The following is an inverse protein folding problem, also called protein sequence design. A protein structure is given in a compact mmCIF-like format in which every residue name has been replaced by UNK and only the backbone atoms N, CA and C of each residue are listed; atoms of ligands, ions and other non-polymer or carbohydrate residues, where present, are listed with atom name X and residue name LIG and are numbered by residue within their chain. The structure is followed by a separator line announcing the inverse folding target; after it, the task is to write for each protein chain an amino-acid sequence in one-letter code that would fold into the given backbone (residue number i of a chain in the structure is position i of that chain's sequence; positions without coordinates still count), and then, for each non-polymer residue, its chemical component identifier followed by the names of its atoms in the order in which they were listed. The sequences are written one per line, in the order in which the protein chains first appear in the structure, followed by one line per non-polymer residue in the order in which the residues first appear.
data_IF_650287112420
#
_entry.id   IF_650287112420
#
_cell.length_a   1.000
_cell.length_b   1.000
_cell.length_c   1.000
_cell.angle_alpha   90.00
_cell.angle_beta   90.00
_cell.angle_gamma   90.00
#
_symmetry.space_group_name_H-M   'P 1'
#
loop_
_entity.id
_entity.type
_entity.pdbx_description
1 polymer ?
#
# COMPACT_ATOMS: atom_id res chain seq x y z
N UNK A 1 -24.04 -17.49 0.92
CA UNK A 1 -23.96 -16.29 2.06
C UNK A 1 -22.65 -16.08 2.96
N UNK A 2 -21.72 -17.06 3.24
CA UNK A 2 -21.07 -17.24 4.29
C UNK A 2 -19.69 -16.74 3.30
N UNK A 3 -19.66 -16.97 2.23
CA UNK A 3 -18.34 -17.10 1.58
C UNK A 3 -18.22 -15.53 0.77
N UNK A 4 -19.17 -14.44 0.85
CA UNK A 4 -18.84 -13.29 0.72
C UNK A 4 -18.63 -13.01 1.90
N UNK A 5 -18.77 -12.87 2.93
CA UNK A 5 -18.59 -12.21 3.86
C UNK A 5 -17.28 -12.19 4.34
N UNK A 6 -16.53 -14.19 4.30
CA UNK A 6 -15.50 -14.08 4.75
C UNK A 6 -14.23 -13.66 3.47
N UNK A 7 -15.24 -13.55 2.41
CA UNK A 7 -13.81 -12.81 1.32
C UNK A 7 -14.19 -11.73 1.16
N UNK A 8 -15.00 -10.56 1.77
CA UNK A 8 -14.69 -9.20 2.17
C UNK A 8 -14.70 -9.14 3.26
N UNK A 9 -14.29 -9.64 4.19
CA UNK A 9 -13.49 -9.25 5.85
C UNK A 9 -11.80 -9.37 5.19
N UNK A 10 -11.78 -10.66 4.37
CA UNK A 10 -10.05 -10.75 4.12
C UNK A 10 -9.77 -9.79 3.42
N UNK A 11 -10.80 -9.33 2.15
CA UNK A 11 -10.24 -7.84 1.67
C UNK A 11 -10.27 -6.28 2.42
N UNK A 12 -10.74 -6.55 3.44
CA UNK A 12 -10.77 -5.03 4.31
C UNK A 12 -9.48 -5.45 5.02
N UNK A 13 -9.33 -6.38 5.21
CA UNK A 13 -8.10 -6.37 6.20
C UNK A 13 -6.88 -6.39 5.56
N UNK A 14 -6.92 -6.89 3.99
CA UNK A 14 -5.59 -6.28 3.10
C UNK A 14 -5.85 -4.71 2.89
N UNK A 15 -6.94 -4.24 2.51
CA UNK A 15 -7.31 -2.84 2.39
C UNK A 15 -6.69 -1.62 3.75
N UNK A 16 -7.35 -2.29 5.06
CA UNK A 16 -6.79 -1.50 6.16
C UNK A 16 -5.03 -1.82 6.14
N UNK A 17 -4.25 -3.22 5.91
CA UNK A 17 -2.90 -3.22 6.53
C UNK A 17 -2.36 -2.02 5.14
N UNK A 18 -2.36 -1.98 3.85
CA UNK A 18 -2.23 -0.72 2.64
C UNK A 18 -2.71 0.16 3.05
N UNK A 19 -3.59 0.76 3.90
CA UNK A 19 -3.80 2.24 4.38
C UNK A 19 -2.96 2.63 5.54
N UNK A 20 -2.33 1.86 6.26
CA UNK A 20 -1.61 2.11 7.14
C UNK A 20 0.28 2.39 6.43
N UNK A 21 0.41 1.49 5.57
CA UNK A 21 1.64 1.47 4.47
C UNK A 21 1.37 3.46 3.65
N UNK A 22 0.27 3.00 3.75
CA UNK A 22 0.33 4.12 2.50
C UNK A 22 0.30 5.63 3.74
N UNK A 23 -0.21 6.01 4.77
CA UNK A 23 -0.23 6.55 5.71
C UNK A 23 0.53 6.88 6.49
N UNK A 24 1.39 6.02 6.91
CA UNK A 24 2.85 5.88 7.39
C UNK A 24 3.99 6.29 6.44
N UNK A 25 3.97 6.25 5.05
CA UNK A 25 4.58 7.06 4.44
C UNK A 25 4.27 8.13 4.35
N UNK A 26 3.32 9.03 4.11
CA UNK A 26 2.65 9.99 4.04
C UNK A 26 2.87 10.91 5.59
N UNK A 27 3.19 10.31 6.39
CA UNK A 27 3.35 11.26 7.61
C UNK A 27 5.14 11.68 7.86
N UNK A 28 5.78 10.13 7.35
CA UNK A 28 7.34 10.23 7.12
C UNK A 28 7.73 11.50 5.99
N UNK A 29 7.07 11.57 5.18
CA UNK A 29 7.46 12.45 4.05
C UNK A 29 7.03 13.83 3.84
N UNK A 30 5.86 14.02 5.14
CA UNK A 30 5.21 14.86 4.68
C UNK A 30 5.76 16.33 5.08
N UNK A 31 5.86 17.48 4.39
CA UNK A 31 6.20 18.78 3.64
C UNK A 31 6.80 19.38 5.22
N UNK A 32 6.07 19.60 6.22
CA UNK A 32 6.09 20.14 7.51
C UNK A 32 7.12 19.15 8.53
N UNK A 33 7.08 18.19 7.79
CA UNK A 33 8.17 17.05 9.28
C UNK A 33 9.35 17.52 9.06
N UNK A 34 9.87 18.50 7.94
CA UNK A 34 11.07 19.00 7.06
C UNK A 34 11.88 20.15 7.73
N UNK A 35 11.85 20.74 8.87
CA UNK A 35 12.22 22.04 9.67
C UNK A 35 13.48 21.98 8.90
N UNK A 36 13.82 23.23 8.27
CA UNK A 36 14.89 24.03 7.97
C UNK A 36 15.45 23.91 6.82
N UNK A 37 16.19 22.37 6.64
CA UNK A 37 16.84 22.07 5.15
C UNK A 37 16.28 20.95 4.59
N UNK A 38 16.50 21.54 2.74
CA UNK A 38 15.58 20.85 1.98
C UNK A 38 16.38 19.15 1.64
N UNK A 39 15.43 18.49 1.89
CA UNK A 39 15.91 16.68 1.76
C UNK A 39 17.27 17.02 0.80
N UNK A 40 18.21 15.85 0.72
CA UNK A 40 19.66 15.58 0.23
C UNK A 40 18.71 14.88 -1.02
N UNK A 41 19.29 14.88 -1.56
CA UNK A 41 19.35 14.17 -3.02
C UNK A 41 19.58 12.72 -3.09
N UNK A 42 20.04 11.93 -2.35
CA UNK A 42 19.42 10.63 -1.60
C UNK A 42 18.64 10.25 -0.62
N UNK A 43 18.07 11.14 -0.26
CA UNK A 43 16.73 11.15 0.44
C UNK A 43 15.54 10.96 0.09
N UNK A 44 15.25 11.79 -1.46
CA UNK A 44 14.57 12.00 -2.28
C UNK A 44 14.87 10.64 -2.78
N UNK A 45 15.93 9.96 -3.22
CA UNK A 45 16.14 8.85 -3.78
C UNK A 45 15.09 7.18 -3.01
N UNK A 46 15.11 8.02 -1.38
CA UNK A 46 14.51 7.02 -0.86
C UNK A 46 12.99 7.45 -0.23
N UNK A 47 12.58 8.29 -0.58
CA UNK A 47 11.65 8.96 -0.60
C UNK A 47 10.93 8.17 -1.92
N UNK A 48 11.45 7.91 -3.00
CA UNK A 48 10.51 8.01 -4.53
C UNK A 48 10.67 5.79 -4.47
N UNK A 49 12.10 5.37 -3.45
CA UNK A 49 12.00 3.53 -3.36
C UNK A 49 10.56 3.52 -2.39
N UNK A 50 10.55 4.55 -1.00
CA UNK A 50 9.15 3.90 -0.46
C UNK A 50 8.08 3.77 -1.34
N UNK A 51 7.55 5.26 -1.91
CA UNK A 51 6.16 5.62 -2.69
C UNK A 51 6.40 4.09 -3.93
N UNK A 52 7.65 3.73 -4.22
CA UNK A 52 7.34 2.81 -5.73
C UNK A 52 7.04 1.29 -4.89
N UNK A 53 7.71 1.12 -3.62
CA UNK A 53 7.28 -0.31 -3.05
C UNK A 53 5.05 0.00 -2.07
N UNK A 54 4.90 0.83 -1.74
CA UNK A 54 3.80 1.03 -1.32
C UNK A 54 2.66 0.92 -2.68
N UNK A 55 3.15 2.04 -3.88
CA UNK A 55 2.24 1.68 -5.18
C UNK A 55 2.49 0.20 -5.78
N UNK A 56 3.35 -0.40 -5.82
CA UNK A 56 3.20 -1.98 -5.92
C UNK A 56 2.42 -2.69 -5.39
N UNK A 57 3.08 -2.82 -3.85
CA UNK A 57 1.60 -3.36 -3.09
C UNK A 57 0.40 -3.05 -3.29
N UNK A 58 0.02 -1.88 -3.65
CA UNK A 58 -1.30 -1.02 -4.11
C UNK A 58 -1.56 -2.37 -5.13
N UNK A 59 -1.02 -2.54 -6.24
CA UNK A 59 -1.12 -2.91 -7.73
C UNK A 59 -1.49 -4.23 -7.49
N UNK A 60 -0.83 -5.19 -6.77
CA UNK A 60 -1.52 -6.60 -6.71
C UNK A 60 -2.16 -7.00 -5.61
N UNK A 61 -3.34 -6.64 -5.67
CA UNK A 61 -4.30 -6.47 -4.81
C UNK A 61 -5.33 -7.45 -4.96
N UNK A 62 -5.84 -8.26 -3.99
CA UNK A 62 -7.18 -9.50 -4.70
C UNK A 62 -8.24 -8.44 -4.82
N UNK A 63 -8.46 -7.10 -4.55
CA UNK A 63 -9.61 -6.45 -4.79
C UNK A 63 -9.44 -5.99 -6.06
N UNK A 64 -8.19 -6.05 -7.05
CA UNK A 64 -8.15 -5.62 -8.53
C UNK A 64 -8.42 -6.61 -9.30
N UNK A 65 -7.67 -7.47 -8.93
CA UNK A 65 -7.23 -9.24 -9.66
C UNK A 65 -8.91 -9.74 -9.82
N UNK A 66 -9.54 -9.72 -8.56
CA UNK A 66 -10.60 -10.53 -9.05
C UNK A 66 -12.23 -10.07 -8.78
N UNK A 67 -12.51 -8.79 -7.56
CA UNK A 67 -13.65 -8.27 -7.67
C UNK A 67 -14.03 -7.16 -8.49
N UNK A 68 -12.97 -6.39 -8.98
CA UNK A 68 -13.33 -5.47 -10.19
C UNK A 68 -13.33 -6.02 -11.20
N UNK A 69 -13.42 -6.84 -12.04
CA UNK A 69 -13.29 -7.46 -13.07
C UNK A 69 -14.91 -8.36 -12.85
N UNK A 70 -14.93 -8.57 -11.76
CA UNK A 70 -16.17 -9.28 -11.51
C UNK A 70 -17.67 -8.27 -11.69
N UNK A 71 -17.14 -7.02 -10.93
CA UNK A 71 -18.42 -6.13 -10.88
C UNK A 71 -18.49 -5.07 -12.81
N UNK A 72 -17.23 -4.63 -13.40
CA UNK A 72 -17.60 -4.23 -14.25
C UNK A 72 -18.46 -4.90 -15.09
N UNK A 73 -18.60 -5.87 -14.87
CA UNK A 73 -19.54 -7.30 -16.10
C UNK A 73 -21.11 -7.07 -15.45
N UNK A 74 -21.44 -5.94 -14.44
CA UNK A 74 -23.10 -6.27 -13.47
C UNK A 74 -23.82 -4.85 -13.78
N UNK A 75 -23.37 -4.05 -14.40
CA UNK A 75 -23.92 -2.78 -14.67
C UNK A 75 -23.51 -1.51 -14.97
N UNK A 76 -24.16 -0.26 -15.38
CA UNK A 76 -23.60 0.93 -15.14
C UNK A 76 -23.24 1.62 -14.17
N UNK A 77 -24.10 1.42 -13.06
CA UNK A 77 -23.47 2.04 -12.12
C UNK A 77 -22.11 1.40 -10.87
N UNK A 78 -22.11 -0.03 -11.19
CA UNK A 78 -21.05 -0.53 -11.34
C UNK A 78 -19.79 -0.14 -12.41
N UNK A 79 -19.86 0.19 -13.53
CA UNK A 79 -18.96 0.45 -14.16
C UNK A 79 -18.20 1.84 -13.94
N UNK A 80 -19.27 3.22 -13.76
CA UNK A 80 -18.98 4.27 -13.40
C UNK A 80 -18.10 4.16 -11.96
N UNK A 81 -18.45 3.50 -10.88
CA UNK A 81 -17.48 3.28 -9.81
C UNK A 81 -16.19 2.78 -10.20
N UNK A 82 -16.01 1.51 -10.74
CA UNK A 82 -14.92 1.08 -11.60
C UNK A 82 -13.94 2.09 -12.29
N UNK A 83 -14.83 3.03 -12.80
CA UNK A 83 -13.91 3.82 -13.84
C UNK A 83 -13.30 4.49 -13.25
N UNK A 84 -13.93 5.49 -12.14
CA UNK A 84 -13.75 6.40 -11.36
C UNK A 84 -12.38 5.96 -10.44
N UNK A 85 -12.48 4.82 -9.74
CA UNK A 85 -10.99 4.12 -9.10
C UNK A 85 -10.22 4.22 -10.03
N UNK A 86 -10.48 3.46 -11.46
CA UNK A 86 -9.38 3.43 -12.47
C UNK A 86 -8.50 4.97 -12.55
N UNK A 87 -9.20 6.06 -12.44
CA UNK A 87 -9.46 7.28 -12.48
C UNK A 87 -8.46 7.67 -11.73
N UNK A 88 -8.69 7.59 -10.26
CA UNK A 88 -7.81 7.86 -9.24
C UNK A 88 -6.05 6.87 -9.12
N UNK A 89 -6.22 5.73 -9.39
CA UNK A 89 -5.22 4.68 -9.68
C UNK A 89 -4.06 5.24 -10.76
N UNK A 90 -5.07 6.20 -12.10
CA UNK A 90 -3.75 6.74 -12.92
C UNK A 90 -3.36 8.08 -12.80
N UNK A 91 -4.19 9.10 -11.87
CA UNK A 91 -3.71 9.99 -11.29
C UNK A 91 -2.64 9.78 -10.09
N UNK A 92 -2.85 8.72 -9.48
CA UNK A 92 -1.48 8.24 -8.42
C UNK A 92 -0.36 7.79 -9.06
N UNK A 93 -0.70 7.08 -10.25
CA UNK A 93 0.52 6.98 -11.23
C UNK A 93 1.41 7.96 -12.06
N UNK A 94 0.49 9.06 -12.33
CA UNK A 94 0.99 10.15 -12.88
C UNK A 94 2.07 10.88 -11.74
N UNK A 95 1.16 11.13 -10.77
CA UNK A 95 2.02 11.53 -9.49
C UNK A 95 3.00 10.94 -9.07
N UNK A 96 3.32 9.76 -9.17
CA UNK A 96 4.64 9.10 -8.79
C UNK A 96 5.54 9.51 -9.88
N UNK A 97 4.63 9.46 -11.21
CA UNK A 97 6.35 9.30 -12.18
C UNK A 97 6.81 11.29 -12.09
N UNK A 98 5.75 12.26 -11.55
CA UNK A 98 6.29 13.32 -11.13
C UNK A 98 7.18 13.33 -9.90
N UNK A 99 7.05 13.12 -8.99
CA UNK A 99 7.66 12.75 -7.87
C UNK A 99 9.16 12.21 -8.25
N UNK A 100 9.30 11.37 -9.24
CA UNK A 100 10.43 10.59 -9.41
C UNK A 100 11.36 11.24 -10.59
N UNK A 101 10.76 12.30 -11.46
CA UNK A 101 10.99 13.12 -11.90
C UNK A 101 12.13 14.51 -11.27
N UNK A 102 10.86 14.50 -10.21
CA UNK A 102 11.31 16.29 -9.72
C UNK A 102 12.92 15.41 -8.34
N UNK A 103 13.02 13.78 -8.20
CA UNK A 103 13.85 13.99 -6.79
C UNK A 103 14.97 13.78 -8.13
N UNK A 104 15.03 13.36 -9.41
CA UNK A 104 16.61 13.33 -10.13
C UNK A 104 17.04 14.94 -10.26
N UNK A 105 16.21 15.77 -10.35
CA UNK A 105 16.45 16.98 -10.45
C UNK A 105 16.75 17.32 -9.05
N UNK A 106 16.65 16.97 -8.05
CA UNK A 106 16.82 17.09 -6.35
C UNK A 106 15.75 18.99 -6.18
N UNK A 107 14.75 18.66 -7.12
CA UNK A 107 13.13 19.56 -7.14
C UNK A 107 12.39 19.18 -5.53
N UNK A 108 12.15 20.45 -4.86
CA UNK A 108 11.41 20.08 -4.06
C UNK A 108 9.82 19.78 -4.26
N UNK A 109 9.69 20.16 -5.84
CA UNK A 109 8.27 19.35 -5.73
C UNK A 109 7.97 18.10 -5.71
N UNK A 110 9.16 17.36 -5.35
CA UNK A 110 8.47 15.74 -5.28
C UNK A 110 8.51 15.66 -3.90
N UNK A 111 8.17 15.98 -3.34
CA UNK A 111 7.55 16.20 -1.59
C UNK A 111 6.21 16.38 -1.77
N UNK A 112 6.02 17.46 -2.59
CA UNK A 112 4.43 17.58 -2.61
C UNK A 112 3.46 16.12 -4.06
N UNK A 113 4.40 16.13 -4.76
CA UNK A 113 4.15 15.37 -5.92
C UNK A 113 3.55 13.56 -5.12
N UNK A 114 4.67 13.37 -4.01
CA UNK A 114 4.30 12.16 -3.41
C UNK A 114 3.43 12.21 -2.78
N UNK A 115 2.74 13.35 -1.66
CA UNK A 115 1.72 13.64 -0.59
C UNK A 115 0.81 13.52 -1.97
N UNK A 116 0.77 14.33 -2.80
CA UNK A 116 -0.46 14.12 -4.10
C UNK A 116 -0.64 12.56 -4.43
N UNK A 117 0.28 11.47 -4.28
CA UNK A 117 0.26 10.69 -4.90
C UNK A 117 -0.51 9.74 -3.77
N UNK A 118 0.03 9.88 -2.27
CA UNK A 118 -0.30 8.99 -1.27
C UNK A 118 -1.79 9.66 -1.09
N UNK A 119 -2.18 10.24 -1.01
CA UNK A 119 -3.38 11.27 -0.77
C UNK A 119 -4.82 10.43 -1.69
N UNK A 120 -3.90 10.45 -3.10
CA UNK A 120 -5.16 9.63 -3.96
C UNK A 120 -5.04 8.40 -4.16
N UNK A 121 -4.19 7.77 -3.30
CA UNK A 121 -3.94 6.21 -3.13
C UNK A 121 -5.10 6.19 -2.10
N UNK A 122 -4.91 6.83 -0.70
CA UNK A 122 -5.96 6.55 0.37
C UNK A 122 -7.56 7.41 -0.55
N UNK A 123 -7.67 8.05 -1.02
CA UNK A 123 -9.02 8.73 -1.32
C UNK A 123 -9.63 6.93 -2.17
N UNK A 124 -8.56 6.61 -3.05
CA UNK A 124 -9.17 5.42 -3.36
C UNK A 124 -9.92 3.84 -2.88
N UNK A 125 -8.71 3.98 -1.53
CA UNK A 125 -8.84 3.12 -0.95
C UNK A 125 -10.25 3.06 0.39
N UNK A 126 -10.31 4.56 0.61
CA UNK A 126 -11.65 5.14 1.35
C UNK A 126 -13.02 4.79 0.39
N UNK A 127 -12.84 4.89 -1.09
CA UNK A 127 -14.15 4.97 -1.66
C UNK A 127 -14.20 3.25 -2.00
N UNK A 128 -13.20 2.40 -2.37
CA UNK A 128 -13.05 1.09 -2.01
C UNK A 128 -13.56 0.44 -1.03
N UNK A 129 -13.73 0.79 0.32
CA UNK A 129 -14.62 0.29 1.41
C UNK A 129 -15.91 0.88 1.89
N UNK A 130 -16.23 2.04 0.95
CA UNK A 130 -17.67 2.60 2.00
C UNK A 130 -18.12 2.20 0.65
N UNK A 131 -18.45 2.41 -0.74
CA UNK A 131 -19.08 2.72 -1.82
C UNK A 131 -18.44 0.90 -2.64
N UNK A 132 -17.26 0.82 -2.59
CA UNK A 132 -17.24 -0.36 -4.19
C UNK A 132 -17.42 -2.16 -3.14
N UNK A 133 -16.98 -2.47 -1.90
CA UNK A 133 -17.14 -3.26 -1.31
C UNK A 133 -18.70 -3.71 -0.52
N UNK A 134 -19.99 -2.50 -0.74
CA UNK A 134 -21.23 -2.61 -0.61
C UNK A 134 -21.40 -3.21 -1.39
N UNK A 135 -21.54 -2.16 -2.87
CA UNK A 135 -22.17 -2.75 -4.22
C UNK A 135 -21.60 -4.33 -4.58
N UNK A 136 -20.38 -4.53 -4.05
CA UNK A 136 -20.13 -5.86 -4.69
C UNK A 136 -20.73 -6.61 -3.92
N UNK A 137 -21.09 -6.69 -2.77
CA UNK A 137 -21.92 -7.49 -2.17
C UNK A 137 -23.28 -7.85 -2.31
N UNK A 138 -23.69 -6.65 -3.21
CA UNK A 138 -25.43 -6.86 -3.55
C UNK A 138 -25.20 -7.26 -5.01
N UNK A 139 -24.42 -7.19 -5.54
CA UNK A 139 -23.89 -7.00 -7.17
C UNK A 139 -23.51 -8.56 -7.59
N UNK A 140 -22.77 -9.08 -7.02
CA UNK A 140 -22.01 -10.44 -7.18
C UNK A 140 -22.73 -11.40 -6.71
N UNK A 141 -23.06 -12.44 -7.23
CA UNK A 141 -24.01 -13.84 -7.08
C UNK A 141 -22.91 -14.62 -6.11
N UNK A 142 -23.79 -15.47 -5.46
CA UNK A 142 -23.01 -16.37 -4.80
C UNK A 142 -22.18 -16.86 -4.80
N UNK A 143 -21.96 -17.63 -6.14
CA UNK A 143 -21.53 -18.82 -7.15
C UNK A 143 -20.45 -17.79 -7.46
N UNK A 144 -20.38 -16.58 -8.08
CA UNK A 144 -19.21 -16.29 -8.28
C UNK A 144 -18.38 -15.55 -7.57
N UNK A 145 -18.92 -14.93 -6.72
CA UNK A 145 -18.57 -15.00 -4.81
C UNK A 145 -17.49 -16.28 -4.57
N UNK A 146 -17.83 -17.25 -4.70
CA UNK A 146 -17.62 -18.36 -4.82
C UNK A 146 -15.93 -19.04 -5.44
N UNK A 147 -16.21 -18.39 -6.60
CA UNK A 147 -15.35 -18.50 -7.97
C UNK A 147 -14.00 -17.03 -7.41
N UNK A 148 -14.40 -16.66 -6.33
CA UNK A 148 -13.26 -15.30 -6.69
C UNK A 148 -12.72 -16.17 -4.97
N UNK A 149 -13.61 -16.51 -4.18
CA UNK A 149 -12.44 -17.11 -3.06
C UNK A 149 -11.47 -18.00 -3.36
N UNK A 150 -12.20 -18.86 -4.46
CA UNK A 150 -10.52 -20.07 -4.82
C UNK A 150 -9.87 -19.53 -5.37
N UNK A 151 -9.84 -18.63 -6.27
CA UNK A 151 -8.65 -17.82 -6.84
C UNK A 151 -8.24 -16.66 -5.77
N UNK A 152 -9.14 -16.71 -4.84
CA UNK A 152 -7.91 -15.47 -4.07
C UNK A 152 -7.21 -16.62 -3.03
N UNK A 153 -7.53 -18.12 -2.66
CA UNK A 153 -6.95 -19.15 -1.67
C UNK A 153 -5.63 -19.63 -2.76
N UNK A 154 -5.61 -19.51 -4.08
CA UNK A 154 -4.91 -20.11 -5.19
C UNK A 154 -3.69 -18.62 -5.18
N UNK A 155 -4.00 -17.62 -5.25
CA UNK A 155 -3.19 -16.80 -5.56
C UNK A 155 -2.13 -16.46 -3.71
N UNK A 156 -2.75 -16.59 -2.75
CA UNK A 156 -1.68 -16.36 -1.31
C UNK A 156 -1.32 -17.75 -1.69
N UNK A 157 -1.35 -18.91 -2.10
CA UNK A 157 -0.88 -20.80 -1.85
C UNK A 157 0.49 -19.90 -3.14
N UNK A 158 0.06 -19.10 -4.16
CA UNK A 158 1.54 -18.98 -4.92
C UNK A 158 2.70 -17.89 -4.38
N UNK A 159 1.77 -16.87 -3.44
CA UNK A 159 2.45 -15.50 -2.98
C UNK A 159 3.14 -16.64 -1.82
N UNK A 160 3.00 -17.26 -0.97
CA UNK A 160 3.69 -18.17 -0.13
C UNK A 160 4.74 -19.21 -0.36
N UNK A 161 4.58 -19.71 -1.79
CA UNK A 161 5.61 -20.57 -2.17
C UNK A 161 6.66 -19.90 -2.36
N UNK A 162 6.41 -18.32 -3.53
CA UNK A 162 7.47 -17.95 -3.88
C UNK A 162 7.72 -16.82 -3.26
N UNK A 163 7.41 -16.88 -1.97
CA UNK A 163 8.00 -16.23 -0.24
C UNK A 163 8.99 -17.09 0.08
N UNK A 164 8.89 -18.47 0.19
CA UNK A 164 9.59 -19.68 0.88
C UNK A 164 10.68 -19.78 0.17
N UNK A 165 10.65 -19.96 -1.39
CA UNK A 165 12.05 -19.97 -1.94
C UNK A 165 13.13 -18.97 -2.06
N UNK A 166 12.40 -18.08 -1.21
CA UNK A 166 13.73 -16.97 -0.88
C UNK A 166 13.94 -17.14 0.79
N UNK A 167 13.87 -18.02 0.97
CA UNK A 167 14.31 -18.13 2.83
C UNK A 167 14.98 -20.02 2.59
N UNK A 168 15.64 -19.90 1.96
CA UNK A 168 16.85 -20.93 2.67
C UNK A 168 17.01 -21.82 3.72
N UNK A 169 17.20 -22.96 3.79
CA UNK A 169 17.23 -23.38 5.32
C UNK A 169 18.73 -22.48 6.06
N UNK A 170 18.34 -21.25 7.03
CA UNK A 170 19.02 -21.42 7.95
C UNK A 170 18.85 -22.36 8.95
N UNK A 171 19.51 -23.40 8.79
CA UNK A 171 20.35 -24.06 9.45
C UNK A 171 21.33 -23.72 10.61
N UNK A 172 21.39 -22.98 11.59
CA UNK A 172 21.94 -23.12 12.78
C UNK A 172 23.48 -22.81 12.90
N UNK A 173 23.30 -21.96 14.18
CA UNK A 173 24.82 -22.05 15.27
C UNK A 173 26.06 -21.23 15.01
N UNK A 174 26.13 -19.68 15.37
CA UNK A 174 27.45 -19.57 16.45
C UNK A 174 27.00 -19.11 17.72
N UNK A 175 27.32 -19.40 19.13
CA UNK A 175 27.21 -18.83 19.81
C UNK A 175 28.54 -17.64 20.16
N UNK A 176 27.62 -16.57 20.98
CA UNK A 176 28.71 -16.74 22.28
C UNK A 176 28.92 -14.98 22.19
N UNK A 177 28.33 -13.90 23.20
CA UNK A 177 28.73 -12.96 24.31
C UNK A 177 27.65 -12.31 24.38
N UNK A 178 28.02 -11.68 25.48
CA UNK A 178 27.19 -10.48 26.36
C UNK A 178 27.84 -9.22 25.94
N UNK A 179 27.46 -8.10 26.20
CA UNK A 179 27.66 -6.95 25.87
C UNK A 179 28.28 -6.36 27.27
N UNK A 180 29.19 -5.79 27.35
CA UNK A 180 29.76 -5.49 28.34
C UNK A 180 29.34 -4.07 28.88
N UNK A 181 28.96 -3.71 30.07
CA UNK A 181 29.29 -2.11 30.92
C UNK A 181 29.98 -1.13 29.82
N UNK A 182 29.09 -0.37 28.92
CA UNK A 182 29.78 1.30 29.52
C UNK A 182 29.20 2.58 30.06
N UNK A 183 28.85 2.32 30.94
CA UNK A 183 28.95 3.82 31.70
C UNK A 183 28.50 5.18 30.90
N UNK A 184 27.38 5.20 31.72
CA UNK A 184 27.00 6.99 31.63
C UNK A 184 27.94 7.85 31.44
N UNK A 185 27.60 8.95 30.49
CA UNK A 185 27.65 10.49 30.61
C UNK A 185 26.97 11.25 29.68
N UNK A 186 26.09 12.79 30.03
CA UNK A 186 25.93 13.19 28.97
C UNK A 186 25.02 13.07 28.00
N UNK A 187 23.54 13.57 27.38
CA UNK A 187 23.47 15.10 29.22
C UNK A 187 22.15 15.81 28.77
N UNK A 188 21.84 16.40 29.55
CA UNK A 188 20.49 16.95 29.89
C UNK A 188 20.23 18.13 28.28
N UNK A 189 19.01 18.75 27.52
CA UNK A 189 19.06 19.58 27.70
C UNK A 189 17.54 19.93 26.78
N UNK A 190 16.16 19.35 27.98
CA UNK A 190 14.99 19.73 27.08
C UNK A 190 13.85 20.95 28.55
N UNK A 191 14.26 22.18 28.26
CA UNK A 191 13.72 22.99 28.95
C UNK A 191 13.95 24.31 28.44
N UNK A 192 13.24 24.47 27.61
CA UNK A 192 12.83 26.09 26.95
C UNK A 192 11.81 26.03 26.25
#
# INVERSE_FOLDING_TARGET
MLTSTYTLVALSVEQARTRIEVQALLERWRPCAWWGEPPSMRQYEQACDALRQVCEACHWRKLDKFVLPALRRRGEDAARLVAELDGLGRQALEARQAAQAAAVDGDPGCLAALERCCELLLERLEREERELLPLARTMIPGETWFAIANQMLAHDAHQSENRGEGRGPDMGVMRGLPPAEISSRQNRLCHS
#
